data_IF_288386662916
#
_entry.id   IF_288386662916
#
_cell.length_a   1.000
_cell.length_b   1.000
_cell.length_c   1.000
_cell.angle_alpha   90.00
_cell.angle_beta   90.00
_cell.angle_gamma   90.00
#
_symmetry.space_group_name_H-M   'P 1'
#
loop_
_entity.id
_entity.type
_entity.pdbx_description
1 polymer ?
#
# COMPACT_ATOMS: atom_id res chain seq x y z
N UNK A 1 4.13 42.56 -19.73
CA UNK A 1 4.96 41.80 -19.47
C UNK A 1 4.19 40.65 -18.43
N UNK A 2 4.51 39.21 -18.80
CA UNK A 2 3.87 38.36 -17.96
C UNK A 2 4.59 38.05 -16.48
N UNK A 3 3.88 38.73 -14.83
CA UNK A 3 4.82 38.49 -14.24
C UNK A 3 5.42 37.25 -13.75
N UNK A 4 6.09 36.90 -13.21
CA UNK A 4 7.10 35.82 -12.85
C UNK A 4 6.12 34.69 -11.89
N UNK A 5 6.25 33.33 -12.13
CA UNK A 5 5.23 32.59 -11.05
C UNK A 5 5.69 32.85 -9.76
N UNK A 6 6.71 33.02 -8.94
CA UNK A 6 7.15 33.25 -7.79
C UNK A 6 6.51 34.96 -6.91
N UNK A 7 6.70 35.48 -8.17
CA UNK A 7 5.56 36.98 -8.37
C UNK A 7 4.18 37.02 -7.84
N UNK A 8 3.60 36.14 -9.02
CA UNK A 8 2.13 35.37 -8.67
C UNK A 8 1.99 35.09 -7.24
N UNK A 9 2.67 33.84 -6.77
CA UNK A 9 2.88 33.54 -5.18
C UNK A 9 3.54 34.07 -3.91
N UNK A 10 3.49 35.59 -4.21
CA UNK A 10 4.29 36.45 -3.75
C UNK A 10 3.47 36.58 -2.03
N UNK A 11 2.08 36.01 -1.84
CA UNK A 11 1.44 36.55 -0.61
C UNK A 11 1.98 35.22 0.12
N UNK A 12 2.88 34.11 0.01
CA UNK A 12 3.38 33.26 0.92
C UNK A 12 5.28 33.45 0.76
N UNK A 13 5.60 32.75 1.64
CA UNK A 13 7.29 33.00 2.16
C UNK A 13 8.18 32.33 0.31
N UNK A 14 8.26 32.57 -0.29
CA UNK A 14 8.71 32.07 -1.62
C UNK A 14 10.55 31.25 -1.37
N UNK A 15 10.91 31.93 -0.40
CA UNK A 15 12.17 32.03 0.20
C UNK A 15 12.44 30.49 0.72
N UNK A 16 11.66 30.35 1.58
CA UNK A 16 11.41 28.96 2.54
C UNK A 16 10.85 28.30 2.01
N UNK A 17 9.55 28.45 0.84
CA UNK A 17 9.43 26.91 0.09
C UNK A 17 10.03 26.52 -0.85
N UNK A 18 10.95 27.48 -1.35
CA UNK A 18 12.07 27.65 -2.59
C UNK A 18 13.00 25.93 -2.49
N UNK A 19 13.50 26.70 -0.40
CA UNK A 19 14.53 26.06 -0.05
C UNK A 19 14.26 24.37 -0.07
N UNK A 20 12.94 23.88 0.14
CA UNK A 20 12.34 23.26 -0.11
C UNK A 20 12.23 22.09 -0.52
N UNK A 21 12.49 22.71 -1.94
CA UNK A 21 12.10 22.18 -3.07
C UNK A 21 13.68 21.74 -4.07
N UNK A 22 14.79 22.61 -3.16
CA UNK A 22 15.96 22.31 -3.98
C UNK A 22 15.82 23.60 -4.87
N UNK A 23 15.74 24.62 -4.94
CA UNK A 23 15.61 26.03 -6.05
C UNK A 23 15.01 25.50 -7.03
N UNK A 24 13.95 24.70 -7.36
CA UNK A 24 13.49 24.67 -8.37
C UNK A 24 11.73 24.98 -8.20
N UNK A 25 11.51 25.66 -9.28
CA UNK A 25 10.44 26.33 -9.51
C UNK A 25 9.36 25.22 -9.95
N UNK A 26 9.60 24.39 -10.70
CA UNK A 26 8.20 23.67 -11.51
C UNK A 26 8.34 22.67 -10.21
N UNK A 27 8.64 21.97 -9.38
CA UNK A 27 8.74 21.35 -8.07
C UNK A 27 8.19 22.15 -7.17
N UNK A 28 7.72 23.35 -6.82
CA UNK A 28 7.49 24.19 -6.19
C UNK A 28 5.79 24.71 -6.62
N UNK A 29 6.20 24.68 -7.81
CA UNK A 29 4.43 24.71 -8.66
C UNK A 29 3.67 23.47 -7.81
N UNK A 30 4.28 22.18 -8.54
CA UNK A 30 3.72 20.84 -8.16
C UNK A 30 3.25 20.99 -6.39
N UNK A 31 4.44 21.23 -5.71
CA UNK A 31 3.61 21.03 -4.26
C UNK A 31 3.04 22.24 -3.82
N UNK A 32 2.64 23.54 -4.47
CA UNK A 32 1.50 24.35 -4.25
C UNK A 32 0.27 23.70 -4.79
N UNK A 33 -0.07 23.00 -6.03
CA UNK A 33 -0.99 22.15 -6.48
C UNK A 33 -1.65 21.28 -5.48
N UNK A 34 -0.40 20.56 -4.68
CA UNK A 34 -0.35 19.27 -4.05
C UNK A 34 -1.40 19.94 -2.53
N UNK A 35 -0.81 21.02 -2.40
CA UNK A 35 -1.16 21.64 -0.80
C UNK A 35 -2.83 22.21 -1.19
N UNK A 36 -2.87 23.00 -2.79
CA UNK A 36 -4.26 23.32 -2.64
C UNK A 36 -5.29 22.40 -2.48
N UNK A 37 -5.13 20.82 -3.37
CA UNK A 37 -6.17 19.83 -4.12
C UNK A 37 -5.87 18.77 -2.35
N UNK A 38 -5.01 19.39 -1.14
CA UNK A 38 -4.85 18.01 0.25
C UNK A 38 -6.28 17.70 0.57
N UNK A 39 -7.72 18.49 0.44
CA UNK A 39 -8.96 18.55 0.92
C UNK A 39 -8.51 18.24 2.71
N UNK A 40 -7.67 18.97 3.20
CA UNK A 40 -7.53 19.10 4.68
C UNK A 40 -8.45 20.16 5.40
N UNK A 41 -8.64 21.46 4.42
CA UNK A 41 -9.79 21.88 5.02
C UNK A 41 -11.12 21.37 5.41
N UNK A 42 -11.93 20.83 4.90
CA UNK A 42 -12.62 19.90 5.15
C UNK A 42 -12.54 19.07 6.38
N UNK A 43 -11.84 18.49 6.31
CA UNK A 43 -10.79 17.47 7.07
C UNK A 43 -10.92 17.99 8.61
N UNK A 44 -9.82 18.93 8.85
CA UNK A 44 -10.06 19.58 9.92
C UNK A 44 -11.01 20.43 10.59
N UNK A 45 -12.30 21.10 9.59
CA UNK A 45 -13.36 21.45 10.16
C UNK A 45 -14.47 20.58 10.45
N UNK A 46 -14.61 19.43 9.78
CA UNK A 46 -15.29 18.49 9.74
C UNK A 46 -14.98 17.51 11.27
N UNK A 47 -13.33 17.67 11.78
CA UNK A 47 -12.82 16.84 12.88
C UNK A 47 -13.19 17.65 14.61
N UNK A 48 -13.22 19.15 13.81
CA UNK A 48 -13.37 20.74 14.96
C UNK A 48 -15.25 20.41 14.87
N UNK A 49 -16.15 20.57 14.38
CA UNK A 49 -17.66 20.09 14.29
C UNK A 49 -18.38 18.92 15.05
N UNK A 50 -17.62 17.94 14.95
CA UNK A 50 -17.59 16.31 15.91
C UNK A 50 -17.16 16.43 16.98
N UNK A 51 -16.37 17.21 17.29
CA UNK A 51 -15.00 17.42 18.67
C UNK A 51 -14.38 15.96 18.88
N UNK A 52 -14.11 15.36 17.42
CA UNK A 52 -13.12 14.69 17.23
C UNK A 52 -11.79 14.89 17.86
N UNK A 53 -11.16 15.48 18.86
CA UNK A 53 -10.16 16.06 19.25
C UNK A 53 -8.91 15.13 18.77
N UNK A 54 -8.62 14.64 18.75
CA UNK A 54 -7.16 13.15 18.47
C UNK A 54 -7.11 13.50 17.04
N UNK A 55 -8.73 13.14 15.77
CA UNK A 55 -8.65 12.96 14.77
C UNK A 55 -8.10 14.53 14.36
N UNK A 56 -8.73 15.81 15.08
CA UNK A 56 -8.37 17.01 14.83
C UNK A 56 -6.99 16.95 15.31
N UNK A 57 -6.10 16.78 15.97
CA UNK A 57 -4.90 17.16 16.51
C UNK A 57 -4.36 16.19 14.54
N UNK A 58 -4.36 15.59 14.70
CA UNK A 58 -3.08 14.76 13.76
C UNK A 58 -3.75 15.37 12.61
N UNK A 59 -4.77 16.15 12.00
CA UNK A 59 -5.02 16.42 10.95
C UNK A 59 -4.19 18.27 10.96
N UNK A 60 -4.28 19.30 12.54
CA UNK A 60 -3.82 20.15 11.90
C UNK A 60 -2.07 19.94 12.13
N UNK A 61 -1.52 18.56 12.70
CA UNK A 61 -0.21 18.54 12.85
C UNK A 61 0.39 18.49 11.51
N UNK A 62 -0.48 17.83 10.36
CA UNK A 62 -0.66 17.48 9.10
C UNK A 62 -0.48 19.09 8.49
N UNK A 63 -1.00 19.75 8.68
CA UNK A 63 -1.33 21.61 8.01
C UNK A 63 -0.28 22.07 8.40
N UNK A 64 -0.07 21.93 9.85
CA UNK A 64 1.60 22.62 10.13
C UNK A 64 2.52 22.57 9.50
N UNK A 65 3.16 21.21 9.03
CA UNK A 65 4.28 20.93 8.28
C UNK A 65 3.73 20.97 6.72
N UNK A 66 3.04 20.58 6.45
CA UNK A 66 2.59 21.40 4.84
C UNK A 66 2.84 22.64 4.40
N UNK A 67 2.14 23.59 5.09
CA UNK A 67 1.72 24.75 5.18
C UNK A 67 3.15 25.58 5.51
N UNK A 68 4.57 24.80 6.30
CA UNK A 68 6.00 25.41 6.31
C UNK A 68 6.52 24.88 5.22
N UNK A 69 6.16 23.52 4.53
CA UNK A 69 6.77 23.79 3.41
C UNK A 69 6.27 24.52 1.95
N UNK A 70 5.28 24.65 2.04
CA UNK A 70 4.94 25.58 0.83
C UNK A 70 5.24 27.15 1.19
N UNK A 71 5.41 27.50 2.12
CA UNK A 71 6.27 28.98 3.02
C UNK A 71 4.45 29.95 3.06
N UNK A 72 3.40 29.01 3.52
CA UNK A 72 2.29 29.64 4.12
C UNK A 72 2.45 29.62 5.90
N UNK A 73 3.26 30.23 6.28
CA UNK A 73 3.76 30.41 7.81
C UNK A 73 3.13 30.85 8.81
N UNK A 74 2.32 32.32 8.33
CA UNK A 74 1.06 32.23 9.48
C UNK A 74 0.26 31.15 9.82
N UNK A 75 -0.16 30.39 8.50
CA UNK A 75 -1.12 28.71 8.57
C UNK A 75 -0.37 27.90 9.79
N UNK A 76 0.91 27.98 9.56
CA UNK A 76 1.51 26.82 9.85
C UNK A 76 2.01 27.26 11.05
N UNK A 77 1.75 28.40 12.00
CA UNK A 77 2.19 28.73 13.28
C UNK A 77 1.07 28.60 13.85
N UNK A 78 -0.18 28.93 13.13
CA UNK A 78 -1.60 28.89 13.66
C UNK A 78 -2.02 27.25 13.91
N UNK A 79 -1.49 26.23 12.88
CA UNK A 79 -1.94 24.80 13.30
C UNK A 79 -0.79 24.65 14.28
N UNK A 80 0.41 24.80 14.33
CA UNK A 80 1.15 24.72 15.74
C UNK A 80 0.69 24.83 16.92
N UNK A 81 0.14 26.21 16.94
CA UNK A 81 -0.51 26.19 18.48
C UNK A 81 -1.94 25.94 18.92
N UNK A 82 -2.55 25.29 17.34
CA UNK A 82 -4.09 24.26 17.66
C UNK A 82 -3.08 23.14 17.88
N UNK A 83 -2.74 22.86 17.73
CA UNK A 83 -2.08 21.09 17.65
C UNK A 83 -1.42 20.76 19.43
N UNK A 84 -0.86 21.87 19.48
CA UNK A 84 -0.42 21.96 20.92
C UNK A 84 -1.67 21.95 22.23
N UNK A 85 -2.47 23.14 21.66
CA UNK A 85 -3.46 23.03 22.65
C UNK A 85 -4.86 21.84 22.52
N UNK A 86 -4.39 21.07 21.41
CA UNK A 86 -5.21 19.68 21.27
C UNK A 86 -4.35 18.92 22.31
N UNK A 87 -3.20 18.66 22.57
CA UNK A 87 -2.38 18.20 23.02
C UNK A 87 -2.56 17.91 24.16
N UNK A 88 -2.55 19.73 24.98
CA UNK A 88 -2.56 19.80 26.39
C UNK A 88 -4.20 19.40 27.03
N UNK A 89 -5.23 19.31 25.95
CA UNK A 89 -6.70 19.02 26.00
C UNK A 89 -7.46 20.24 26.49
N UNK A 90 -6.91 21.61 25.79
CA UNK A 90 -7.03 22.97 26.24
C UNK A 90 -7.87 22.93 25.02
N UNK A 91 -9.33 22.80 25.05
CA UNK A 91 -10.74 22.93 24.60
C UNK A 91 -11.43 24.09 24.32
N UNK A 92 -10.79 25.08 25.34
CA UNK A 92 -11.06 26.53 25.28
C UNK A 92 -10.19 27.53 24.33
N UNK A 93 -8.88 26.82 23.88
CA UNK A 93 -7.84 27.59 23.00
C UNK A 93 -8.53 27.44 21.88
N UNK A 94 -8.68 26.16 21.49
CA UNK A 94 -9.53 25.53 19.98
C UNK A 94 -10.55 25.96 19.86
N UNK A 95 -11.48 26.11 20.85
CA UNK A 95 -12.50 26.61 20.47
C UNK A 95 -13.05 28.59 20.17
N UNK A 96 -11.76 29.13 20.99
CA UNK A 96 -11.31 30.51 19.88
C UNK A 96 -10.42 30.87 19.18
N UNK A 97 -9.70 29.78 18.56
CA UNK A 97 -8.66 30.18 17.71
C UNK A 97 -8.87 29.61 16.45
N UNK A 98 -9.64 27.80 16.41
CA UNK A 98 -10.09 27.41 15.33
C UNK A 98 -10.28 28.57 13.75
N UNK A 99 -11.60 28.57 14.12
CA UNK A 99 -11.84 29.87 13.05
C UNK A 99 -10.95 30.79 12.52
N UNK A 100 -10.26 31.73 13.05
CA UNK A 100 -8.89 32.41 12.99
C UNK A 100 -7.91 31.59 11.79
N UNK A 101 -7.63 30.72 12.55
CA UNK A 101 -6.24 29.84 11.86
C UNK A 101 -6.73 29.10 10.73
N UNK A 102 -7.91 28.71 10.41
CA UNK A 102 -8.77 28.03 9.40
C UNK A 102 -9.49 28.71 8.22
N UNK A 103 -9.22 30.58 8.92
CA UNK A 103 -9.75 31.48 7.92
C UNK A 103 -8.81 31.64 6.63
N UNK A 104 -7.37 31.70 7.68
CA UNK A 104 -5.95 32.30 7.25
C UNK A 104 -5.92 31.28 6.09
N UNK A 105 -5.94 30.06 6.57
CA UNK A 105 -5.55 28.84 5.30
C UNK A 105 -6.45 28.75 4.35
N UNK A 106 -8.07 28.69 4.68
CA UNK A 106 -8.66 29.38 3.24
C UNK A 106 -8.14 30.65 2.21
N UNK A 107 -8.13 31.12 2.67
CA UNK A 107 -7.85 32.65 2.15
C UNK A 107 -6.26 32.28 1.44
N UNK A 108 -5.10 31.53 2.14
CA UNK A 108 -4.04 30.30 1.02
C UNK A 108 -4.37 29.72 -0.26
N UNK A 109 -5.39 29.24 0.05
CA UNK A 109 -6.62 27.93 -0.73
C UNK A 109 -6.83 29.57 -1.86
N UNK A 110 -7.58 30.07 -1.39
CA UNK A 110 -8.38 31.01 -2.62
C UNK A 110 -7.21 31.55 -3.43
N UNK A 111 -6.63 31.93 -2.98
CA UNK A 111 -5.38 33.26 -3.22
C UNK A 111 -4.62 31.92 -4.57
N UNK A 112 -4.43 30.36 -4.26
CA UNK A 112 -4.04 29.55 -5.24
C UNK A 112 -4.91 28.90 -6.50
N UNK A 113 -5.72 28.64 -6.06
CA UNK A 113 -7.36 28.57 -6.74
C UNK A 113 -6.83 29.90 -8.60
N UNK A 114 -6.68 30.92 -7.68
CA UNK A 114 -6.53 31.88 -8.74
C UNK A 114 -5.74 32.05 -9.69
N UNK A 115 -4.22 31.64 -8.87
CA UNK A 115 -3.37 31.59 -9.49
C UNK A 115 -2.82 30.67 -10.51
N UNK A 116 -3.73 29.25 -10.20
CA UNK A 116 -3.82 28.17 -10.88
C UNK A 116 -5.35 28.30 -11.64
N UNK A 117 -6.25 29.13 -11.95
CA UNK A 117 -7.27 29.64 -12.92
C UNK A 117 -6.85 29.71 -14.20
N UNK A 118 -6.42 29.15 -14.84
CA UNK A 118 -5.73 28.90 -16.51
C UNK A 118 -4.40 28.13 -16.63
N UNK A 119 -4.10 27.87 -15.90
CA UNK A 119 -3.23 26.15 -16.07
C UNK A 119 -3.87 25.25 -16.44
N UNK A 120 -3.78 24.28 -17.48
CA UNK A 120 -4.29 23.11 -18.26
C UNK A 120 -4.47 22.00 -17.23
N UNK A 121 -5.63 22.06 -16.31
CA UNK A 121 -6.03 20.77 -15.21
C UNK A 121 -5.08 19.86 -16.32
N UNK A 122 -3.93 18.68 -15.31
CA UNK A 122 -3.72 17.64 -15.48
C UNK A 122 -4.59 16.70 -15.21
N UNK A 123 -5.19 15.95 -15.89
CA UNK A 123 -6.33 15.27 -15.41
C UNK A 123 -7.52 15.29 -14.56
N UNK A 124 -8.08 15.99 -15.39
CA UNK A 124 -9.86 15.72 -14.47
C UNK A 124 -10.01 14.63 -13.81
N UNK A 125 -9.76 14.70 -12.68
CA UNK A 125 -10.68 13.42 -12.36
C UNK A 125 -12.20 13.50 -12.72
N UNK A 126 -12.50 12.65 -13.76
CA UNK A 126 -13.59 12.88 -13.96
C UNK A 126 -14.90 13.26 -12.70
N UNK A 127 -15.17 14.49 -12.50
CA UNK A 127 -16.44 15.17 -11.90
C UNK A 127 -17.63 14.11 -12.09
N UNK A 128 -17.60 13.53 -11.50
CA UNK A 128 -19.66 12.90 -11.56
C UNK A 128 -19.82 14.16 -11.26
N UNK A 129 -20.33 14.66 -12.66
CA UNK A 129 -21.08 15.07 -12.88
C UNK A 129 -22.43 13.79 -12.23
N UNK A 130 -22.94 14.23 -11.18
CA UNK A 130 -23.88 13.33 -10.79
C UNK A 130 -25.23 13.54 -11.99
N UNK A 131 -25.08 13.20 -13.11
CA UNK A 131 -26.60 13.23 -13.41
C UNK A 131 -27.30 12.61 -12.13
N UNK A 132 -28.42 14.21 -11.79
CA UNK A 132 -29.23 13.74 -10.80
C UNK A 132 -29.96 12.43 -11.74
N UNK A 133 -30.14 11.59 -11.74
CA UNK A 133 -30.70 10.68 -12.20
C UNK A 133 -32.03 10.39 -11.60
N UNK A 134 -33.40 10.90 -11.81
CA UNK A 134 -34.49 10.75 -10.53
C UNK A 134 -34.84 9.20 -10.13
N UNK A 135 -34.53 9.02 -9.55
CA UNK A 135 -34.24 6.94 -8.53
C UNK A 135 -35.68 6.69 -9.07
N UNK A 136 -35.71 5.45 -9.73
CA UNK A 136 -36.28 4.61 -10.17
C UNK A 136 -37.24 3.52 -9.07
N UNK A 137 -38.39 3.39 -9.00
CA UNK A 137 -38.76 2.90 -7.78
C UNK A 137 -39.57 1.55 -9.03
N UNK A 138 -39.84 1.19 -8.70
CA UNK A 138 -40.86 0.10 -9.10
C UNK A 138 -42.34 -0.65 -8.22
N UNK A 139 -43.39 -0.60 -8.56
CA UNK A 139 -44.19 -0.91 -7.60
C UNK A 139 -45.00 -1.87 -8.14
N UNK A 140 -44.89 -2.96 -7.25
CA UNK A 140 -45.80 -4.22 -7.44
C UNK A 140 -46.93 -4.64 -6.54
N UNK A 141 -48.19 -4.75 -6.95
CA UNK A 141 -49.42 -4.81 -6.29
C UNK A 141 -50.25 -4.71 -7.29
N UNK A 142 -51.42 -6.14 -6.53
CA UNK A 142 -52.41 -6.76 -7.64
C UNK A 142 -53.67 -5.77 -7.84
N UNK A 143 -53.72 -4.44 -6.59
CA UNK A 143 -54.56 -3.42 -6.83
C UNK A 143 -54.52 -2.43 -7.89
N UNK A 144 -55.03 -2.23 -8.99
CA UNK A 144 -55.08 -1.01 -9.54
C UNK A 144 -54.82 0.36 -9.08
N UNK A 145 -55.79 0.63 -8.29
CA UNK A 145 -56.10 2.01 -7.21
C UNK A 145 -55.07 2.20 -6.42
N UNK A 146 -54.31 1.12 -5.81
CA UNK A 146 -53.11 0.97 -4.78
C UNK A 146 -51.78 1.28 -6.02
N UNK A 147 -51.71 0.73 -6.94
CA UNK A 147 -50.82 1.57 -8.58
C UNK A 147 -50.75 2.95 -8.18
N UNK A 148 -52.10 3.00 -8.66
CA UNK A 148 -52.08 4.90 -9.10
C UNK A 148 -52.20 5.90 -7.83
N UNK A 149 -52.50 5.71 -6.82
CA UNK A 149 -52.36 6.04 -5.14
C UNK A 149 -50.41 6.07 -5.01
N UNK A 150 -50.01 4.99 -5.47
CA UNK A 150 -48.54 5.21 -5.25
C UNK A 150 -47.65 5.83 -6.32
N UNK A 151 -47.87 5.98 -7.51
CA UNK A 151 -47.25 6.12 -8.64
C UNK A 151 -48.13 8.29 -8.45
N UNK A 152 -49.17 8.44 -7.95
CA UNK A 152 -49.10 9.83 -7.75
C UNK A 152 -48.53 10.51 -6.89
N UNK A 153 -48.38 9.67 -5.53
CA UNK A 153 -47.63 9.67 -4.34
C UNK A 153 -46.40 10.60 -4.69
N UNK A 154 -45.63 9.60 -5.54
CA UNK A 154 -43.78 9.68 -5.70
C UNK A 154 -43.66 10.53 -6.99
N UNK A 155 -45.01 11.06 -7.72
CA UNK A 155 -44.61 11.85 -9.37
C UNK A 155 -43.82 13.05 -8.50
N UNK A 156 -43.22 13.62 -9.10
CA UNK A 156 -41.99 14.32 -9.16
C UNK A 156 -40.71 14.68 -8.10
N UNK A 157 -40.50 13.54 -7.82
CA UNK A 157 -39.87 12.74 -6.76
C UNK A 157 -38.93 11.88 -7.55
N UNK A 158 -39.32 10.90 -7.72
CA UNK A 158 -39.45 9.64 -8.68
C UNK A 158 -39.55 9.49 -10.08
N UNK A 159 -39.12 8.45 -10.60
CA UNK A 159 -39.26 7.51 -11.71
C UNK A 159 -40.27 6.82 -11.24
N UNK A 160 -41.35 6.05 -11.45
CA UNK A 160 -42.16 5.36 -10.69
C UNK A 160 -42.72 3.91 -11.86
N UNK A 161 -42.79 3.05 -12.38
CA UNK A 161 -43.15 1.78 -12.77
C UNK A 161 -43.64 1.04 -12.31
N UNK A 162 -45.02 0.50 -12.64
CA UNK A 162 -46.14 -0.10 -12.18
C UNK A 162 -46.63 -1.85 -12.80
N UNK A 163 -46.52 -2.99 -11.50
CA UNK A 163 -46.81 -3.69 -12.41
C UNK A 163 -47.62 -4.73 -11.62
N UNK A 164 -48.69 -5.30 -11.58
CA UNK A 164 -49.98 -5.77 -11.34
C UNK A 164 -49.75 -7.92 -10.62
N UNK A 165 -48.19 -8.35 -10.61
CA UNK A 165 -47.97 -9.65 -10.46
C UNK A 165 -46.84 -9.16 -9.89
N UNK A 166 -46.09 -10.62 -9.06
CA UNK A 166 -44.76 -10.72 -9.09
C UNK A 166 -44.22 -11.32 -10.43
N UNK A 167 -45.05 -12.09 -11.11
CA UNK A 167 -44.69 -12.49 -12.27
C UNK A 167 -44.20 -11.38 -13.35
N UNK A 168 -44.87 -10.35 -13.99
CA UNK A 168 -44.64 -8.88 -14.16
C UNK A 168 -43.34 -8.34 -13.60
N UNK A 169 -43.14 -8.46 -12.36
CA UNK A 169 -41.97 -7.71 -11.63
C UNK A 169 -40.97 -8.52 -12.02
N UNK A 170 -40.83 -9.77 -12.29
CA UNK A 170 -39.39 -10.67 -12.60
C UNK A 170 -39.40 -10.02 -14.10
N UNK A 171 -40.16 -10.26 -15.01
CA UNK A 171 -39.95 -9.85 -16.15
C UNK A 171 -39.85 -8.46 -16.91
N UNK A 172 -40.07 -7.58 -15.76
CA UNK A 172 -39.60 -6.36 -15.82
C UNK A 172 -38.25 -6.36 -15.35
N UNK A 173 -37.36 -6.59 -14.13
CA UNK A 173 -36.34 -6.90 -13.83
C UNK A 173 -34.98 -7.32 -15.04
N UNK A 174 -35.35 -8.42 -15.90
CA UNK A 174 -34.66 -8.35 -16.82
C UNK A 174 -34.74 -7.51 -17.81
N UNK A 175 -35.27 -6.33 -18.10
CA UNK A 175 -35.39 -5.52 -19.04
C UNK A 175 -34.70 -4.06 -18.11
N UNK A 176 -34.99 -4.08 -17.08
CA UNK A 176 -34.41 -2.30 -16.50
C UNK A 176 -34.32 -2.73 -14.74
N UNK A 177 -33.79 -2.76 -14.16
CA UNK A 177 -33.36 -2.57 -12.69
C UNK A 177 -33.45 -1.16 -12.10
N UNK A 178 -34.51 -1.34 -11.32
CA UNK A 178 -35.03 -0.16 -10.73
C UNK A 178 -33.88 -0.08 -8.81
N UNK A 179 -33.86 1.28 -8.84
CA UNK A 179 -33.08 1.25 -7.55
C UNK A 179 -33.61 0.99 -6.17
N UNK A 180 -35.18 1.02 -6.31
CA UNK A 180 -36.21 0.40 -5.50
C UNK A 180 -36.86 -0.25 -5.54
N UNK A 181 -37.97 -1.52 -5.26
CA UNK A 181 -39.17 -2.05 -5.06
C UNK A 181 -39.75 -2.02 -4.17
N UNK A 182 -41.32 -1.46 -4.15
CA UNK A 182 -42.51 -1.85 -3.62
C UNK A 182 -43.18 -2.51 -3.64
N UNK A 183 -43.28 -3.86 -2.88
CA UNK A 183 -43.62 -4.99 -3.44
C UNK A 183 -44.68 -5.03 -2.01
N UNK A 184 -45.85 -5.69 -2.76
CA UNK A 184 -47.29 -6.34 -2.12
C UNK A 184 -46.75 -7.65 -1.88
N UNK A 185 -47.28 -8.24 -0.50
CA UNK A 185 -46.95 -9.12 0.00
C UNK A 185 -48.11 -10.03 -0.13
N UNK A 186 -49.38 -9.63 -0.49
CA UNK A 186 -50.61 -10.01 -1.12
C UNK A 186 -50.91 -10.20 -1.57
N UNK A 187 -50.33 -11.01 -2.85
CA UNK A 187 -50.92 -11.22 -4.35
C UNK A 187 -51.02 -12.53 -5.30
N UNK A 188 -52.19 -12.62 -5.68
CA UNK A 188 -52.67 -14.05 -6.77
C UNK A 188 -51.35 -14.74 -7.47
N UNK A 189 -51.31 -16.06 -6.98
CA UNK A 189 -50.68 -16.93 -8.03
C UNK A 189 -48.92 -16.70 -7.13
N UNK A 190 -48.71 -15.69 -6.95
CA UNK A 190 -47.45 -15.11 -6.32
C UNK A 190 -47.36 -14.12 -5.16
N UNK A 191 -47.05 -14.76 -4.53
CA UNK A 191 -47.01 -13.85 -3.00
C UNK A 191 -45.51 -13.03 -3.33
N UNK A 192 -45.75 -11.45 -2.56
CA UNK A 192 -44.46 -11.53 -2.15
C UNK A 192 -43.67 -11.81 -1.54
N UNK A 193 -42.92 -12.29 -0.76
CA UNK A 193 -42.11 -13.08 -0.46
C UNK A 193 -41.82 -13.94 -1.32
N UNK A 194 -42.50 -15.00 -2.62
CA UNK A 194 -41.85 -15.81 -3.19
C UNK A 194 -41.17 -15.15 -4.40
N UNK A 195 -41.56 -13.41 -4.20
CA UNK A 195 -40.84 -12.25 -5.58
C UNK A 195 -39.06 -12.61 -4.77
N UNK A 196 -39.58 -12.16 -3.38
CA UNK A 196 -38.35 -11.86 -2.82
C UNK A 196 -37.09 -12.74 -2.70
N UNK A 197 -37.53 -14.04 -2.63
CA UNK A 197 -36.93 -15.66 -2.64
C UNK A 197 -36.05 -14.96 -4.16
N UNK A 198 -36.84 -14.87 -5.00
CA UNK A 198 -36.13 -15.31 -6.14
C UNK A 198 -34.99 -13.88 -6.51
N UNK A 199 -35.46 -12.55 -6.03
CA UNK A 199 -34.53 -11.64 -6.39
C UNK A 199 -33.32 -12.23 -5.45
N UNK A 200 -33.62 -12.45 -4.33
CA UNK A 200 -32.42 -12.95 -3.38
C UNK A 200 -31.34 -14.09 -4.17
N UNK A 201 -32.02 -14.68 -4.39
CA UNK A 201 -31.13 -16.18 -5.39
C UNK A 201 -30.71 -15.54 -6.60
N UNK A 202 -31.39 -14.47 -7.42
CA UNK A 202 -30.19 -14.08 -9.04
C UNK A 202 -29.91 -12.75 -8.64
N UNK A 203 -28.44 -12.80 -8.74
CA UNK A 203 -26.93 -12.14 -8.30
C UNK A 203 -27.22 -10.91 -8.65
N UNK A 204 -28.24 -10.61 -9.85
CA UNK A 204 -28.43 -9.38 -10.37
C UNK A 204 -29.47 -8.40 -9.67
N UNK A 205 -29.74 -9.30 -9.21
CA UNK A 205 -31.62 -8.39 -8.48
C UNK A 205 -31.44 -8.26 -6.70
N UNK A 206 -30.33 -9.16 -6.25
CA UNK A 206 -30.37 -9.70 -4.73
C UNK A 206 -29.68 -8.28 -4.27
N UNK A 207 -29.33 -7.57 -4.51
CA UNK A 207 -29.03 -5.86 -3.41
C UNK A 207 -29.75 -4.91 -3.92
N UNK A 208 -30.83 -4.93 -5.05
CA UNK A 208 -31.79 -4.32 -5.20
C UNK A 208 -32.44 -3.54 -3.77
N UNK A 209 -32.97 -2.86 -3.02
CA UNK A 209 -33.78 -2.13 -1.92
C UNK A 209 -34.98 -2.69 -2.42
N UNK A 210 -35.59 -3.74 -0.79
CA UNK A 210 -37.04 -4.06 -1.25
C UNK A 210 -38.01 -3.20 -0.31
N UNK A 211 -38.72 -3.09 -0.10
CA UNK A 211 -39.77 -2.77 1.06
C UNK A 211 -41.56 -3.01 0.63
N UNK A 212 -41.68 -3.53 1.65
CA UNK A 212 -43.11 -4.03 1.64
C UNK A 212 -43.87 -3.68 1.78
N UNK A 213 -44.71 -3.75 1.21
CA UNK A 213 -47.03 -3.41 1.17
C UNK A 213 -47.45 -4.31 1.95
N UNK A 214 -47.84 -4.30 3.10
CA UNK A 214 -48.52 -4.50 4.03
C UNK A 214 -50.05 -4.15 4.53
N UNK A 215 -51.17 -4.65 4.19
CA UNK A 215 -52.57 -4.66 5.01
C UNK A 215 -52.50 -4.83 6.70
N UNK A 216 -51.59 -6.10 7.06
CA UNK A 216 -50.99 -6.71 7.90
C UNK A 216 -50.75 -5.83 9.22
N UNK A 217 -50.89 -5.61 10.06
CA UNK A 217 -50.08 -5.07 11.07
C UNK A 217 -49.23 -6.23 12.13
N UNK A 218 -49.30 -7.82 11.51
CA UNK A 218 -49.08 -8.77 12.22
C UNK A 218 -47.03 -8.58 12.62
N UNK A 219 -47.01 -8.64 13.66
CA UNK A 219 -45.24 -8.69 14.19
C UNK A 219 -44.53 -9.65 13.46
N UNK A 220 -45.51 -10.99 13.43
CA UNK A 220 -45.15 -12.10 12.61
C UNK A 220 -44.37 -12.04 11.34
N UNK A 221 -45.46 -11.29 10.38
CA UNK A 221 -45.26 -11.08 9.26
C UNK A 221 -43.59 -10.18 8.98
N UNK A 222 -44.01 -9.10 9.70
CA UNK A 222 -42.75 -8.28 9.34
C UNK A 222 -41.54 -8.88 9.69
N UNK A 223 -41.50 -9.67 10.79
CA UNK A 223 -40.18 -10.19 11.76
C UNK A 223 -39.79 -11.21 10.35
N UNK A 224 -40.55 -11.93 9.71
CA UNK A 224 -40.16 -12.99 8.55
C UNK A 224 -39.55 -11.91 7.23
N UNK A 225 -40.37 -10.70 6.91
CA UNK A 225 -39.58 -10.33 6.05
C UNK A 225 -38.21 -9.15 6.47
N UNK A 226 -38.06 -9.02 7.24
CA UNK A 226 -36.33 -8.38 7.78
C UNK A 226 -35.95 -9.39 7.58
N UNK A 227 -35.94 -10.90 8.17
CA UNK A 227 -35.28 -11.96 7.86
C UNK A 227 -35.05 -12.42 6.50
N UNK A 228 -35.89 -12.38 5.47
CA UNK A 228 -35.55 -12.48 4.12
C UNK A 228 -34.97 -10.97 3.44
N UNK A 229 -34.39 -10.24 4.34
CA UNK A 229 -33.84 -9.23 3.55
C UNK A 229 -34.23 -7.60 2.92
N UNK A 230 -35.66 -7.77 3.38
CA UNK A 230 -36.61 -6.49 3.49
C UNK A 230 -35.76 -5.20 3.77
N UNK A 231 -35.98 -4.25 3.64
CA UNK A 231 -35.40 -2.66 4.45
C UNK A 231 -36.22 -2.18 5.23
N UNK A 232 -37.76 -1.87 5.04
CA UNK A 232 -39.10 -1.46 5.24
C UNK A 232 -39.78 -1.99 5.07
N UNK A 233 -41.14 -1.69 5.36
CA UNK A 233 -42.52 -2.32 5.67
C UNK A 233 -43.42 -0.77 5.17
N UNK A 234 -44.23 -0.80 4.40
CA UNK A 234 -45.18 0.22 4.31
C UNK A 234 -46.46 -0.40 4.64
N UNK A 235 -47.32 0.67 5.44
CA UNK A 235 -48.60 -0.34 5.93
C UNK A 235 -49.89 0.59 4.90
N UNK A 236 -50.87 -0.34 4.18
CA UNK A 236 -51.89 0.05 3.21
C UNK A 236 -53.18 0.79 4.30
N UNK A 237 -53.78 1.55 3.92
CA UNK A 237 -53.71 2.49 3.43
C UNK A 237 -52.55 3.73 3.45
N UNK A 238 -51.87 4.03 1.80
CA UNK A 238 -50.64 4.96 2.10
C UNK A 238 -51.06 6.09 2.38
N UNK A 239 -49.88 6.75 3.32
CA UNK A 239 -49.88 8.24 3.85
C UNK A 239 -48.72 8.66 2.89
N UNK A 240 -49.14 9.58 2.06
CA UNK A 240 -47.97 9.98 1.32
C UNK A 240 -46.77 10.24 1.73
N UNK A 241 -46.53 11.58 3.22
CA UNK A 241 -44.99 11.65 3.64
C UNK A 241 -44.83 10.28 4.46
N UNK A 242 -45.23 9.34 5.15
CA UNK A 242 -44.13 8.44 5.12
C UNK A 242 -44.21 7.76 4.14
N UNK A 243 -44.72 7.23 3.24
CA UNK A 243 -44.26 6.70 2.09
C UNK A 243 -42.45 7.61 1.26
N UNK A 244 -43.15 8.50 1.13
CA UNK A 244 -41.78 9.56 0.23
C UNK A 244 -40.93 9.82 1.65
N UNK A 245 -40.96 9.38 2.41
CA UNK A 245 -39.57 9.37 3.55
C UNK A 245 -39.55 8.23 3.91
N UNK A 246 -40.21 6.95 3.84
CA UNK A 246 -39.24 5.86 4.05
C UNK A 246 -38.59 5.25 2.60
N UNK A 247 -39.16 5.59 1.13
CA UNK A 247 -38.54 5.45 0.27
C UNK A 247 -37.00 6.14 0.05
N UNK A 248 -37.37 7.34 0.42
CA UNK A 248 -35.91 8.64 0.17
C UNK A 248 -34.97 7.86 0.90
N UNK A 249 -35.08 7.66 2.25
CA UNK A 249 -34.38 7.20 3.40
C UNK A 249 -33.89 6.02 3.01
N UNK A 250 -34.07 4.94 2.08
CA UNK A 250 -33.75 3.48 2.11
C UNK A 250 -32.86 4.01 1.13
N UNK A 251 -33.61 5.01 -0.51
CA UNK A 251 -32.21 5.13 -1.45
C UNK A 251 -31.18 5.66 -0.98
N UNK A 252 -31.14 6.80 -0.12
CA UNK A 252 -30.38 7.59 0.54
C UNK A 252 -29.15 7.06 1.10
N UNK A 253 -29.71 5.59 1.65
CA UNK A 253 -28.91 4.59 2.48
C UNK A 253 -28.28 3.53 1.70
N UNK A 254 -29.10 3.60 0.92
CA UNK A 254 -28.67 2.52 -0.65
C UNK A 254 -26.73 3.02 -1.30
N UNK A 255 -27.43 4.46 -1.55
CA UNK A 255 -26.36 5.61 -2.88
C UNK A 255 -25.36 5.61 -1.42
N UNK A 256 -25.02 5.79 -0.37
CA UNK A 256 -24.26 6.06 0.74
C UNK A 256 -23.30 4.75 1.07
N UNK A 257 -23.83 3.44 1.15
CA UNK A 257 -23.24 2.14 1.02
C UNK A 257 -22.46 1.70 -0.04
N UNK A 258 -23.23 2.20 -1.06
CA UNK A 258 -22.24 1.96 -3.01
C UNK A 258 -21.38 2.91 -2.76
N UNK A 259 -21.42 4.25 -1.99
CA UNK A 259 -20.84 5.00 -2.23
C UNK A 259 -19.38 4.86 -1.22
N UNK A 260 -19.50 4.26 -0.16
CA UNK A 260 -18.53 3.77 0.75
C UNK A 260 -18.29 2.50 0.37
N UNK A 261 -18.60 1.53 -0.45
CA UNK A 261 -18.10 -0.01 -0.65
C UNK A 261 -16.87 0.83 -1.85
N UNK A 262 -17.78 1.87 -2.87
CA UNK A 262 -16.37 1.96 -4.09
C UNK A 262 -15.06 2.96 -3.27
N UNK A 263 -15.42 3.58 -2.56
CA UNK A 263 -14.13 4.41 -1.60
C UNK A 263 -13.36 3.08 -1.04
N UNK A 264 -13.92 2.40 -0.37
CA UNK A 264 -12.62 1.41 -0.41
C UNK A 264 -12.05 0.90 -0.46
N UNK A 265 -12.90 0.24 -1.65
CA UNK A 265 -12.11 -0.96 -2.58
C UNK A 265 -11.06 0.35 -3.39
N UNK A 266 -11.36 1.57 -3.90
CA UNK A 266 -10.80 2.46 -4.22
C UNK A 266 -8.99 2.89 -3.41
N UNK A 267 -9.43 2.58 -2.01
CA UNK A 267 -7.94 3.25 -0.96
C UNK A 267 -7.60 1.58 -0.47
N UNK A 268 -7.78 1.12 -1.08
CA UNK A 268 -7.40 -0.60 -1.10
C UNK A 268 -6.53 -0.88 -1.92
N UNK A 269 -7.23 -1.26 -3.09
CA UNK A 269 -6.07 -0.67 -4.34
C UNK A 269 -4.77 0.55 -4.51
N UNK A 270 -5.27 1.46 -3.72
CA UNK A 270 -4.35 3.00 -3.77
C UNK A 270 -2.96 2.26 -2.76
N UNK A 271 -3.64 1.56 -1.51
CA UNK A 271 -2.72 1.36 -0.84
C UNK A 271 -1.70 0.23 -1.00
N UNK A 272 -2.06 -1.26 -1.83
CA UNK A 272 -1.66 -1.67 -2.62
C UNK A 272 -0.62 -1.67 -3.31
N UNK A 273 -0.44 -0.39 -4.49
CA UNK A 273 -0.01 0.23 -5.17
C UNK A 273 1.27 0.75 -4.44
N UNK A 274 1.17 1.36 -3.71
CA UNK A 274 2.47 2.00 -2.72
C UNK A 274 3.13 1.38 -1.62
N UNK A 275 2.77 0.46 -1.44
CA UNK A 275 2.84 -1.14 -0.51
C UNK A 275 4.01 -1.60 -1.88
N UNK A 276 3.63 -1.89 -2.79
CA UNK A 276 4.59 -2.70 -3.93
C UNK A 276 5.62 -1.37 -4.72
N UNK A 277 5.52 -0.25 -4.10
CA UNK A 277 5.91 0.86 -5.02
C UNK A 277 7.28 1.04 -3.71
N UNK A 278 7.19 0.91 -2.49
CA UNK A 278 7.83 0.75 -1.31
C UNK A 278 8.64 -0.45 -1.40
N UNK A 279 7.87 -1.65 -1.62
CA UNK A 279 8.89 -2.97 -1.93
C UNK A 279 10.08 -3.11 -2.77
N UNK A 280 9.80 -2.41 -3.75
CA UNK A 280 10.65 -2.32 -5.20
C UNK A 280 11.73 -1.39 -4.63
N UNK A 281 11.64 -0.26 -3.93
CA UNK A 281 11.98 0.91 -3.92
C UNK A 281 13.26 0.63 -2.87
N UNK A 282 12.76 -0.20 -2.12
CA UNK A 282 13.73 -0.80 -0.61
C UNK A 282 14.67 -1.52 -1.78
N UNK A 283 14.32 -2.55 -2.33
CA UNK A 283 15.03 -3.68 -3.12
C UNK A 283 15.82 -3.48 -3.83
N UNK A 284 15.86 -1.99 -4.86
CA UNK A 284 16.58 -0.89 -5.61
C UNK A 284 17.67 -0.52 -4.66
N UNK A 285 17.35 0.36 -3.09
CA UNK A 285 18.33 0.79 -2.78
C UNK A 285 19.21 -0.32 -1.71
N UNK A 286 18.62 -1.34 -1.16
CA UNK A 286 19.56 -2.62 -1.14
C UNK A 286 20.50 -3.30 -1.74
N UNK A 287 20.28 -3.09 -3.21
CA UNK A 287 20.84 -2.98 -4.39
C UNK A 287 22.01 -2.64 -4.67
N UNK A 288 21.48 -1.48 -4.90
CA UNK A 288 22.59 -0.13 -5.17
C UNK A 288 23.57 -0.33 -3.98
N UNK A 289 23.16 -0.32 -2.30
CA UNK A 289 24.26 -0.40 -1.55
C UNK A 289 25.47 -1.61 -1.48
N UNK A 290 25.20 -2.85 -2.35
CA UNK A 290 25.87 -3.97 -2.15
C UNK A 290 26.84 -3.42 -3.70
N UNK A 291 25.73 -3.27 -4.65
CA UNK A 291 26.98 -2.70 -5.95
C UNK A 291 27.72 -1.38 -5.71
N UNK A 292 27.41 -0.83 -4.69
CA UNK A 292 28.66 0.34 -4.16
C UNK A 292 29.84 -0.09 -3.22
N UNK A 293 29.94 -1.48 -2.56
CA UNK A 293 30.47 -2.00 -1.70
C UNK A 293 30.69 -3.06 -2.93
N UNK A 294 30.50 -3.73 -3.90
CA UNK A 294 31.32 -4.64 -5.09
C UNK A 294 32.32 -3.58 -5.50
N UNK A 295 31.98 -2.32 -5.85
CA UNK A 295 32.60 -1.14 -6.88
C UNK A 295 33.47 -0.68 -5.97
N UNK A 296 33.94 -0.94 -4.70
CA UNK A 296 35.11 -0.51 -3.88
C UNK A 296 36.62 -1.19 -3.95
N UNK A 297 36.07 -2.45 -4.89
CA UNK A 297 36.56 -3.79 -4.82
C UNK A 297 36.39 -3.80 -6.22
N UNK A 298 37.31 -3.54 -6.87
CA UNK A 298 37.52 -3.62 -8.66
C UNK A 298 37.22 -4.89 -9.67
N UNK A 299 37.47 -6.05 -8.05
CA UNK A 299 37.27 -7.50 -8.90
C UNK A 299 35.92 -8.04 -8.75
N UNK A 300 35.20 -7.33 -8.05
CA UNK A 300 33.81 -7.81 -7.74
C UNK A 300 32.53 -7.21 -8.43
N UNK A 301 32.68 -6.77 -9.83
CA UNK A 301 31.08 -6.39 -10.21
C UNK A 301 30.18 -7.13 -10.38
N UNK A 302 29.25 -6.98 -9.47
CA UNK A 302 27.98 -7.96 -9.52
C UNK A 302 28.59 -9.42 -8.54
N UNK A 303 29.18 -9.52 -8.03
CA UNK A 303 29.15 -10.80 -6.91
C UNK A 303 28.15 -11.10 -5.99
N UNK A 304 27.63 -9.74 -5.20
CA UNK A 304 27.28 -9.71 -4.37
C UNK A 304 25.67 -10.08 -5.04
N UNK A 305 25.27 -9.71 -5.85
CA UNK A 305 24.26 -9.97 -6.69
C UNK A 305 24.19 -11.66 -6.83
N UNK A 306 25.19 -12.44 -7.55
CA UNK A 306 25.31 -13.76 -7.58
C UNK A 306 25.31 -14.34 -6.52
N UNK A 307 26.02 -14.40 -4.87
CA UNK A 307 26.17 -14.70 -3.64
C UNK A 307 24.84 -15.12 -3.62
N UNK A 308 23.71 -13.52 -3.58
CA UNK A 308 22.93 -13.70 -2.99
C UNK A 308 21.52 -14.61 -3.92
N UNK A 309 21.89 -15.05 -5.28
CA UNK A 309 20.71 -15.73 -6.06
C UNK A 309 21.33 -17.28 -5.91
N UNK A 310 22.74 -17.46 -5.66
CA UNK A 310 23.18 -18.89 -4.91
C UNK A 310 22.56 -19.07 -3.81
N UNK A 311 23.12 -18.38 -2.77
CA UNK A 311 22.52 -18.71 -1.40
C UNK A 311 20.88 -18.66 -1.20
N UNK A 312 20.03 -18.23 -2.04
CA UNK A 312 18.45 -18.11 -2.38
C UNK A 312 18.41 -19.71 -2.33
N UNK A 313 18.69 -19.92 -3.64
CA UNK A 313 18.11 -21.23 -4.71
C UNK A 313 19.19 -22.28 -3.96
N UNK A 314 20.01 -22.59 -3.06
CA UNK A 314 20.67 -22.96 -2.10
C UNK A 314 19.26 -22.98 -0.62
N UNK A 315 18.94 -22.38 -0.25
CA UNK A 315 17.40 -22.06 0.69
C UNK A 315 16.88 -22.95 0.41
N UNK A 316 16.53 -22.88 -0.48
CA UNK A 316 14.91 -23.60 -1.46
C UNK A 316 15.18 -24.73 -1.73
N UNK A 317 16.23 -25.32 -2.38
CA UNK A 317 16.81 -27.08 -2.50
C UNK A 317 16.65 -27.61 -0.72
N UNK A 318 17.06 -26.73 0.72
CA UNK A 318 16.69 -27.05 1.49
C UNK A 318 15.71 -27.36 2.16
N UNK A 319 14.56 -26.53 1.41
CA UNK A 319 12.85 -26.94 1.96
C UNK A 319 13.15 -25.44 2.53
N UNK A 320 13.41 -24.44 3.06
CA UNK A 320 13.07 -23.32 3.14
C UNK A 320 11.95 -22.68 3.02
N UNK A 321 11.15 -22.08 3.67
CA UNK A 321 10.17 -21.18 3.28
C UNK A 321 10.62 -20.12 2.29
N UNK A 322 9.36 -19.50 1.50
CA UNK A 322 10.01 -18.27 0.89
C UNK A 322 10.21 -17.03 1.52
N UNK A 323 9.55 -17.13 2.65
CA UNK A 323 10.34 -16.16 3.90
C UNK A 323 11.74 -15.83 3.87
N UNK A 324 12.13 -17.25 4.11
CA UNK A 324 13.59 -17.32 4.46
C UNK A 324 14.81 -17.59 3.33
N UNK A 325 13.87 -17.79 2.60
CA UNK A 325 14.68 -18.23 0.88
C UNK A 325 14.89 -16.17 0.71
N UNK A 326 14.19 -15.00 0.56
CA UNK A 326 14.16 -14.21 0.79
C UNK A 326 15.22 -13.66 1.64
N UNK A 327 15.26 -13.83 3.18
CA UNK A 327 15.92 -12.90 3.96
C UNK A 327 17.19 -13.42 3.24
N UNK A 328 18.04 -14.97 3.28
CA UNK A 328 18.58 -15.26 3.04
C UNK A 328 19.32 -14.98 1.65
N UNK A 329 18.69 -14.35 0.20
CA UNK A 329 19.20 -13.34 -0.26
C UNK A 329 19.66 -12.41 0.06
N UNK A 330 18.70 -11.37 1.26
CA UNK A 330 19.52 -9.98 1.21
C UNK A 330 20.95 -10.41 2.17
N UNK A 331 20.95 -11.37 3.00
CA UNK A 331 21.83 -11.97 3.69
C UNK A 331 23.19 -11.59 2.95
N UNK A 332 23.06 -12.90 1.67
CA UNK A 332 24.01 -12.90 0.88
C UNK A 332 24.28 -11.48 0.17
N UNK A 333 23.35 -10.66 -0.15
CA UNK A 333 23.43 -9.58 -0.53
C UNK A 333 24.53 -8.61 -0.31
N UNK A 334 24.18 -8.93 1.31
CA UNK A 334 24.93 -7.77 2.13
C UNK A 334 26.24 -8.71 3.04
N UNK A 335 26.54 -9.39 2.94
CA UNK A 335 27.31 -10.46 3.46
C UNK A 335 28.53 -9.82 3.39
N UNK A 336 29.13 -8.60 2.69
CA UNK A 336 30.50 -8.35 2.29
C UNK A 336 30.72 -6.66 2.64
N UNK A 337 29.25 -6.34 3.18
CA UNK A 337 29.18 -4.34 3.96
C UNK A 337 30.26 -3.92 4.35
N UNK A 338 30.76 -4.75 5.29
CA UNK A 338 31.86 -4.60 5.89
C UNK A 338 32.94 -3.93 5.32
N UNK A 339 33.39 -4.31 4.40
CA UNK A 339 34.64 -4.07 3.33
C UNK A 339 33.97 -2.80 3.14
N UNK A 340 33.70 -1.46 3.52
CA UNK A 340 33.70 -0.38 3.64
C UNK A 340 34.15 0.42 4.62
N UNK A 341 34.99 -0.72 5.76
CA UNK A 341 35.66 -0.07 6.78
C UNK A 341 36.86 -0.27 6.54
N UNK A 342 37.42 -0.91 5.49
CA UNK A 342 38.88 -1.50 4.76
C UNK A 342 39.81 -0.75 3.63
N UNK A 343 40.59 0.07 3.93
CA UNK A 343 41.53 1.19 3.27
C UNK A 343 41.51 0.36 1.61
N UNK A 344 41.19 1.52 0.56
CA UNK A 344 41.06 0.61 -1.06
C UNK A 344 42.26 0.21 -1.38
N UNK A 345 43.41 0.83 -0.67
CA UNK A 345 44.97 0.69 -1.00
C UNK A 345 45.12 -1.17 -0.83
N UNK A 346 44.14 -1.61 0.77
CA UNK A 346 44.70 -3.40 0.66
C UNK A 346 43.68 -3.42 0.46
N UNK A 347 42.37 -3.57 -0.34
CA UNK A 347 41.35 -4.46 -0.95
C UNK A 347 41.82 -4.68 -2.29
N UNK A 348 42.29 -3.49 -3.29
CA UNK A 348 42.81 -3.10 -4.49
C UNK A 348 44.51 -3.80 -4.63
N UNK A 349 44.82 -3.79 -3.72
CA UNK A 349 46.34 -4.13 -3.67
C UNK A 349 46.91 -5.18 -4.64
N UNK A 350 47.56 -4.63 -5.82
CA UNK A 350 48.24 -6.10 -6.90
C UNK A 350 49.05 -7.02 -6.28
N UNK A 351 49.24 -8.01 -5.79
CA UNK A 351 49.35 -9.36 -5.43
C UNK A 351 49.11 -9.80 -4.06
N UNK A 352 50.64 -10.52 -3.09
CA UNK A 352 50.10 -10.91 -1.98
C UNK A 352 50.28 -9.81 -1.02
N UNK A 353 48.97 -10.20 0.01
CA UNK A 353 48.89 -9.12 1.55
C UNK A 353 49.94 -9.94 2.04
N UNK A 354 50.26 -8.73 3.22
CA UNK A 354 50.92 -9.09 4.56
C UNK A 354 50.13 -9.64 5.55
N UNK A 355 50.67 -10.30 6.85
CA UNK A 355 50.39 -10.93 7.67
C UNK A 355 49.06 -9.77 8.35
N UNK A 356 49.71 -8.37 8.56
CA UNK A 356 48.76 -7.51 9.23
C UNK A 356 47.32 -7.12 8.21
N UNK A 357 47.98 -6.76 6.65
CA UNK A 357 46.69 -6.45 6.15
C UNK A 357 45.88 -7.35 5.66
N UNK A 358 46.43 -8.75 5.93
CA UNK A 358 45.05 -9.73 5.96
C UNK A 358 44.49 -9.69 7.15
N UNK A 359 45.16 -9.52 8.45
CA UNK A 359 44.41 -9.54 9.61
C UNK A 359 43.49 -8.31 9.98
N UNK A 360 43.79 -7.08 8.43
CA UNK A 360 42.92 -6.05 8.91
C UNK A 360 41.31 -6.64 7.83
N UNK A 361 42.15 -7.11 6.53
CA UNK A 361 40.97 -7.46 6.07
C UNK A 361 39.84 -8.43 6.23
N UNK A 362 40.25 -8.97 7.46
CA UNK A 362 39.34 -10.58 8.69
C UNK A 362 38.24 -9.62 9.41
N UNK A 363 38.83 -7.97 9.16
CA UNK A 363 37.79 -7.41 10.42
C UNK A 363 36.62 -6.96 9.96
N UNK A 364 36.41 -7.30 8.55
CA UNK A 364 35.16 -6.59 7.40
C UNK A 364 33.82 -7.97 8.07
N UNK A 365 33.85 -8.49 8.73
CA UNK A 365 32.93 -9.47 9.38
C UNK A 365 32.27 -8.74 10.07
N UNK A 366 33.28 -8.65 10.80
CA UNK A 366 33.04 -7.97 12.55
C UNK A 366 32.24 -6.53 12.11
N UNK A 367 32.88 -5.54 11.21
CA UNK A 367 32.13 -4.47 11.14
C UNK A 367 31.29 -4.61 10.39
N UNK A 368 30.66 -5.61 9.17
CA UNK A 368 29.50 -5.97 8.44
C UNK A 368 28.50 -6.20 9.41
N UNK A 369 28.62 -7.07 10.81
CA UNK A 369 27.66 -7.34 11.55
C UNK A 369 26.91 -6.20 12.80
N UNK A 370 28.09 -5.19 12.85
CA UNK A 370 27.90 -3.93 13.80
C UNK A 370 26.94 -3.11 12.59
N UNK A 371 27.19 -2.93 11.47
CA UNK A 371 26.49 -2.34 10.46
C UNK A 371 24.93 -2.48 10.44
N UNK A 372 24.95 -4.09 10.44
CA UNK A 372 23.60 -4.28 10.01
C UNK A 372 22.93 -4.86 11.49
N UNK A 373 23.42 -4.71 12.58
CA UNK A 373 22.69 -5.50 13.61
C UNK A 373 21.02 -4.51 13.84
N UNK A 374 20.63 -3.47 13.58
CA UNK A 374 19.93 -2.53 13.85
C UNK A 374 18.99 -3.03 12.80
N UNK A 375 19.05 -3.81 11.86
CA UNK A 375 17.83 -4.31 11.07
C UNK A 375 17.16 -5.51 11.66
N UNK A 376 15.75 -5.16 12.44
CA UNK A 376 15.35 -5.66 12.73
C UNK A 376 13.94 -6.58 11.98
N UNK A 377 14.34 -6.35 10.77
CA UNK A 377 12.94 -6.27 9.74
C UNK A 377 13.40 -8.25 9.07
N UNK A 378 14.85 -8.45 9.08
CA UNK A 378 15.22 -9.58 8.96
C UNK A 378 16.27 -10.43 9.76
N UNK A 379 15.58 -11.26 10.28
CA UNK A 379 16.23 -11.46 12.01
C UNK A 379 17.61 -12.48 12.00
N UNK A 380 18.60 -12.07 12.62
CA UNK A 380 19.72 -12.48 11.70
C UNK A 380 20.61 -12.13 11.12
N UNK A 381 20.29 -11.12 10.18
CA UNK A 381 20.98 -10.27 9.26
C UNK A 381 22.19 -10.33 9.65
N UNK A 382 22.97 -9.88 10.02
CA UNK A 382 24.44 -9.95 11.24
C UNK A 382 24.77 -10.73 11.19
N UNK A 383 24.55 -12.03 11.46
CA UNK A 383 25.28 -13.32 11.40
C UNK A 383 25.39 -13.66 10.40
N UNK A 384 24.83 -13.44 8.90
CA UNK A 384 25.32 -13.38 7.43
C UNK A 384 26.30 -12.80 7.17
N UNK A 385 26.52 -11.79 7.34
CA UNK A 385 27.86 -10.59 7.85
C UNK A 385 29.09 -11.33 8.27
N UNK A 386 28.68 -12.19 9.84
CA UNK A 386 29.81 -12.23 10.39
C UNK A 386 30.05 -13.16 10.59
N UNK A 387 29.80 -14.67 10.05
CA UNK A 387 30.14 -15.72 9.86
C UNK A 387 30.22 -16.47 8.58
N UNK A 388 30.38 -15.40 7.50
CA UNK A 388 30.36 -16.26 6.16
C UNK A 388 31.84 -16.74 5.91
N UNK A 389 32.65 -16.22 6.83
CA UNK A 389 33.89 -17.00 6.68
C UNK A 389 34.18 -17.82 7.88
N UNK A 390 33.54 -17.92 8.58
CA UNK A 390 33.86 -19.26 9.22
C UNK A 390 33.74 -20.90 8.43
N UNK A 391 34.14 -21.82 9.14
CA UNK A 391 34.64 -22.81 8.33
C UNK A 391 34.04 -24.01 9.24
N UNK A 392 33.61 -24.74 8.57
CA UNK A 392 32.54 -25.91 8.77
C UNK A 392 33.44 -26.51 10.22
N UNK A 393 35.11 -27.04 10.17
CA UNK A 393 35.93 -27.55 10.62
C UNK A 393 36.02 -26.67 12.39
N UNK A 394 35.80 -25.30 11.99
CA UNK A 394 36.11 -24.39 13.53
C UNK A 394 37.76 -23.62 12.91
N UNK A 395 38.11 -23.51 11.91
CA UNK A 395 39.27 -22.70 11.72
C UNK A 395 38.90 -21.69 11.01
N UNK A 396 37.81 -21.16 10.79
CA UNK A 396 37.65 -20.18 10.65
C UNK A 396 37.57 -18.84 10.76
N UNK A 397 37.16 -17.71 10.58
CA UNK A 397 37.07 -16.33 11.46
C UNK A 397 35.98 -15.43 11.63
N UNK A 398 35.59 -14.85 12.41
CA UNK A 398 35.97 -14.29 13.22
C UNK A 398 36.32 -14.78 14.58
N UNK A 399 34.90 -15.63 15.08
CA UNK A 399 34.79 -16.20 16.05
C UNK A 399 35.28 -17.56 16.33
N UNK A 400 35.20 -18.33 15.17
CA UNK A 400 36.30 -20.05 15.49
C UNK A 400 35.41 -20.65 15.87
N UNK A 401 33.53 -20.26 14.79
CA UNK A 401 32.77 -21.57 15.39
C UNK A 401 32.87 -22.44 14.37
N UNK A 402 32.19 -23.58 14.85
CA UNK A 402 32.49 -25.01 14.30
C UNK A 402 30.85 -25.65 13.98
N UNK A 403 31.03 -26.40 13.10
CA UNK A 403 29.58 -26.99 12.41
C UNK A 403 28.13 -26.13 12.71
N UNK A 404 27.54 -27.14 13.36
CA UNK A 404 26.16 -26.15 13.50
C UNK A 404 25.95 -25.18 14.29
N UNK A 405 27.36 -24.61 15.35
CA UNK A 405 27.22 -23.14 15.80
C UNK A 405 27.31 -22.04 15.13
N UNK A 406 27.48 -22.51 14.06
CA UNK A 406 27.22 -21.55 12.32
C UNK A 406 25.71 -21.40 12.22
N UNK A 407 25.28 -19.94 11.91
CA UNK A 407 24.16 -20.64 11.44
C UNK A 407 24.18 -20.92 10.34
N UNK A 408 22.98 -21.51 10.04
CA UNK A 408 22.66 -22.01 8.51
C UNK A 408 22.59 -21.07 7.19
N UNK A 409 22.14 -19.74 7.51
CA UNK A 409 22.47 -18.57 6.26
C UNK A 409 23.89 -18.83 6.59
N UNK A 410 24.60 -18.36 6.81
CA UNK A 410 25.73 -18.16 7.00
C UNK A 410 26.59 -19.32 6.22
N UNK A 411 26.38 -20.87 6.77
CA UNK A 411 26.86 -21.91 6.10
C UNK A 411 26.40 -21.55 4.51
N UNK A 412 25.22 -21.52 4.21
CA UNK A 412 24.88 -21.25 2.89
C UNK A 412 25.75 -20.23 1.97
N UNK A 413 25.97 -18.79 2.77
CA UNK A 413 26.74 -17.81 2.04
C UNK A 413 28.05 -18.03 1.84
N UNK A 414 28.67 -18.97 2.70
CA UNK A 414 30.27 -19.43 2.34
C UNK A 414 30.26 -20.06 1.54
N UNK A 415 29.44 -21.39 1.09
CA UNK A 415 29.22 -22.15 0.08
C UNK A 415 29.30 -21.16 -1.74
N UNK A 416 28.41 -20.58 -1.15
CA UNK A 416 27.36 -19.66 -2.41
C UNK A 416 28.34 -18.75 -3.00
N UNK A 417 29.36 -17.72 -1.67
CA UNK A 417 30.40 -17.03 -2.35
C UNK A 417 31.88 -17.56 -2.54
N UNK A 418 32.19 -18.77 -1.77
CA UNK A 418 33.64 -19.67 -2.56
C UNK A 418 32.99 -20.26 -4.11
N UNK A 419 31.92 -20.09 -4.57
CA UNK A 419 31.73 -20.82 -5.49
C UNK A 419 31.99 -19.56 -6.43
N UNK A 420 31.36 -18.40 -6.35
CA UNK A 420 31.10 -16.96 -7.00
C UNK A 420 32.71 -16.46 -7.50
N UNK A 421 33.49 -17.25 -6.09
CA UNK A 421 35.25 -16.56 -6.25
C UNK A 421 35.86 -17.18 -7.14
N UNK A 422 35.24 -18.72 -7.25
CA UNK A 422 36.04 -19.46 -8.19
C UNK A 422 35.64 -19.35 -9.34
N UNK A 423 34.29 -18.81 -10.11
CA UNK A 423 33.38 -18.86 -11.43
C UNK A 423 33.73 -17.58 -11.54
N UNK A 424 34.10 -16.39 -11.06
CA UNK A 424 34.57 -15.33 -11.61
C UNK A 424 35.63 -15.05 -11.57
N UNK A 425 36.24 -14.02 -12.98
CA UNK A 425 37.60 -13.52 -13.18
C UNK A 425 38.08 -12.51 -11.90
N UNK A 426 39.44 -12.68 -11.81
CA UNK A 426 40.13 -12.24 -10.34
C UNK A 426 41.30 -11.73 -11.59
N UNK A 427 42.28 -10.58 -10.96
CA UNK A 427 43.36 -9.95 -10.82
C UNK A 427 44.20 -11.01 -11.33
N UNK A 428 44.68 -12.10 -10.64
CA UNK A 428 45.31 -12.77 -10.95
C UNK A 428 45.14 -14.42 -10.92
N UNK A 429 43.60 -14.72 -11.71
CA UNK A 429 43.33 -15.51 -11.97
C UNK A 429 41.76 -15.86 -12.83
N UNK A 430 42.18 -16.35 -14.05
CA UNK A 430 40.92 -16.88 -14.71
C UNK A 430 39.95 -17.79 -14.11
N UNK A 431 38.56 -17.50 -14.81
CA UNK A 431 37.37 -18.15 -14.03
C UNK A 431 37.87 -19.96 -14.27
N UNK A 432 37.88 -20.88 -13.04
CA UNK A 432 38.07 -21.99 -13.06
C UNK A 432 37.59 -22.86 -14.30
N UNK A 433 38.13 -24.23 -14.37
CA UNK A 433 36.83 -24.99 -15.14
C UNK A 433 36.37 -25.39 -14.50
N UNK A 434 34.47 -25.95 -14.77
CA UNK A 434 33.73 -26.33 -13.62
C UNK A 434 34.05 -27.55 -13.02
N UNK A 435 34.35 -28.59 -13.68
CA UNK A 435 34.88 -29.63 -13.14
C UNK A 435 36.29 -29.22 -11.79
N UNK A 436 36.56 -28.77 -12.15
CA UNK A 436 37.88 -27.81 -11.22
C UNK A 436 36.65 -27.55 -9.65
N UNK A 437 35.86 -26.39 -10.16
CA UNK A 437 34.88 -25.70 -9.16
C UNK A 437 34.87 -26.95 -8.34
N UNK A 438 33.86 -27.77 -8.91
CA UNK A 438 33.23 -29.14 -8.43
C UNK A 438 33.98 -29.67 -7.27
N UNK A 439 35.16 -30.09 -7.92
CA UNK A 439 36.37 -31.04 -7.57
C UNK A 439 36.75 -30.12 -5.60
N UNK A 440 36.94 -28.50 -6.29
CA UNK A 440 36.92 -27.90 -4.84
C UNK A 440 35.83 -28.14 -4.10
N UNK A 441 34.63 -27.62 -4.56
CA UNK A 441 33.87 -27.82 -3.17
C UNK A 441 33.47 -29.23 -2.67
N UNK A 442 33.61 -30.40 -3.46
CA UNK A 442 33.87 -32.09 -2.58
C UNK A 442 34.95 -32.10 -2.38
N UNK A 443 35.77 -31.12 -1.82
CA UNK A 443 37.21 -31.34 -1.45
C UNK A 443 37.02 -30.90 0.16
N UNK A 444 36.16 -29.66 -0.01
CA UNK A 444 35.91 -28.96 1.15
C UNK A 444 34.88 -29.73 2.36
N UNK A 445 34.14 -30.51 1.83
CA UNK A 445 32.86 -30.82 2.59
C UNK A 445 33.45 -31.60 4.15
N UNK A 446 32.71 -31.23 4.97
CA UNK A 446 32.91 -31.28 6.52
C UNK A 446 34.11 -30.31 6.59
N UNK A 447 35.09 -29.71 5.90
CA UNK A 447 36.08 -29.02 6.36
C UNK A 447 35.82 -27.60 6.34
N UNK A 448 35.99 -26.72 5.07
CA UNK A 448 35.28 -25.26 5.06
C UNK A 448 33.81 -25.32 4.95
N UNK A 449 33.26 -26.44 4.32
CA UNK A 449 31.97 -26.34 3.85
C UNK A 449 30.75 -27.36 5.00
N UNK A 450 29.96 -26.60 5.03
CA UNK A 450 28.95 -27.92 5.49
C UNK A 450 28.50 -29.18 4.69
N UNK A 451 28.57 -30.49 5.04
CA UNK A 451 28.30 -31.25 4.29
C UNK A 451 26.97 -31.48 3.01
N UNK A 452 25.77 -30.54 3.61
CA UNK A 452 24.84 -30.89 3.03
C UNK A 452 24.49 -29.65 1.80
N UNK A 453 24.75 -28.58 2.77
CA UNK A 453 24.69 -27.41 1.21
C UNK A 453 25.79 -27.90 0.65
N UNK A 454 27.09 -27.95 0.06
CA UNK A 454 28.30 -28.52 -0.71
C UNK A 454 27.37 -29.41 -1.42
N UNK A 455 26.97 -30.38 -0.88
CA UNK A 455 26.20 -31.43 -2.12
C UNK A 455 24.64 -31.03 -2.56
N UNK A 456 24.40 -29.81 -2.14
CA UNK A 456 23.40 -29.25 -2.95
C UNK A 456 23.68 -28.39 -4.29
N UNK A 457 25.15 -27.75 -3.90
CA UNK A 457 25.80 -26.78 -4.39
C UNK A 457 26.15 -27.92 -5.99
N UNK A 458 27.11 -28.70 -5.63
CA UNK A 458 27.56 -29.82 -6.72
C UNK A 458 26.39 -30.17 -7.29
N UNK A 459 25.13 -30.81 -6.89
CA UNK A 459 23.82 -30.53 -8.14
C UNK A 459 23.51 -29.50 -8.81
N UNK A 460 23.71 -28.12 -7.88
CA UNK A 460 23.66 -27.09 -8.89
C UNK A 460 24.68 -27.14 -10.11
N UNK A 461 25.80 -27.40 -9.61
CA UNK A 461 26.81 -27.18 -11.17
C UNK A 461 26.63 -28.13 -11.97
N UNK A 462 26.29 -29.50 -11.33
CA UNK A 462 26.05 -30.63 -12.52
C UNK A 462 24.70 -30.32 -13.14
N UNK A 463 23.46 -29.51 -12.78
CA UNK A 463 22.61 -29.52 -13.29
C UNK A 463 22.72 -28.02 -14.62
N UNK A 464 23.44 -27.42 -14.31
CA UNK A 464 24.47 -26.00 -14.82
C UNK A 464 25.16 -26.49 -16.65
N UNK A 465 24.42 -27.42 -17.13
CA UNK A 465 24.92 -27.36 -18.34
C UNK A 465 25.62 -26.57 -19.42
N UNK A 466 24.85 -25.04 -19.63
CA UNK A 466 24.88 -24.20 -20.41
C UNK A 466 25.88 -23.22 -19.57
N UNK A 467 26.33 -23.35 -18.14
CA UNK A 467 27.08 -22.58 -18.01
C UNK A 467 26.36 -21.05 -17.37
N UNK A 468 25.15 -21.20 -16.85
CA UNK A 468 24.61 -20.20 -16.89
C UNK A 468 25.12 -19.61 -15.40
N UNK A 469 24.92 -20.35 -14.20
CA UNK A 469 25.87 -19.56 -13.28
C UNK A 469 26.88 -18.68 -12.43
N UNK A 470 27.82 -18.86 -14.03
CA UNK A 470 29.42 -18.33 -14.07
C UNK A 470 29.15 -16.68 -14.71
N UNK A 471 30.19 -16.13 -13.80
CA UNK A 471 30.51 -14.88 -14.80
C UNK A 471 30.23 -14.97 -16.22
N UNK A 472 29.24 -14.54 -17.24
CA UNK A 472 29.55 -14.08 -18.47
C UNK A 472 31.00 -13.47 -18.98
N UNK A 473 31.74 -14.16 -19.92
CA UNK A 473 32.83 -13.42 -20.10
C UNK A 473 32.92 -12.42 -20.92
#
# INVERSE_FOLDING_TARGET
>A
MSQSFLEQVSFLDTETGMQYCGDSEDFYRELLMSYLHSGRYEEIWKAYEDYRWEDYRIAVHALKSTSLLVGALKVSEGARLLEQAAKDANTAYLLAHHRETMQMYGQVLSKLEKVFEGAETYGELPEVKESQEIPHVLVVDDDAMNLRMAERMMQGQFRVSCVMSGKEALEFLEREIPNLILLDLHMPVMSGFEVMEQLKAEYRYRDIPVIFLTADNERDVEVKGFQMGALDFIAKPFIADIMLQRVSRILELDRLRKHLQGEVERQTRLAEERRRKVERMAKQVIQTLASTIDAKDTYTNGHSIRVAEYSRELARRLGRTRQEQEDIYYMGLLHDIGKIGIPDQIINKPGKLTDEEYELIKTHPVVGSEILKNISEIPGIELGARWHHERYDGTGYPDGKKGEEISIEARIICVADAYDAMTSKRSYRDVLLQEVVRAEISKGIGTQFDPKVAKLMMLMIDEDIDYKMREKP
#
